data_IF_302728951585
#
_entry.id   IF_302728951585
#
_cell.length_a   1.000
_cell.length_b   1.000
_cell.length_c   1.000
_cell.angle_alpha   90.00
_cell.angle_beta   90.00
_cell.angle_gamma   90.00
#
_symmetry.space_group_name_H-M   'P 1'
#
loop_
_entity.id
_entity.type
_entity.pdbx_description
1 polymer ?
#
# COMPACT_ATOMS: atom_id res chain seq x y z
N UNK A 1 -10.55 -14.56 13.85
CA UNK A 1 -10.56 -15.49 12.76
C UNK A 1 -11.33 -16.20 11.46
N UNK A 2 -12.51 -16.72 11.68
CA UNK A 2 -13.47 -16.79 10.35
C UNK A 2 -13.95 -15.24 9.78
N UNK A 3 -14.35 -14.02 10.13
CA UNK A 3 -14.45 -13.20 9.26
C UNK A 3 -13.25 -12.46 8.38
N UNK A 4 -11.96 -12.87 8.64
CA UNK A 4 -10.99 -12.57 7.85
C UNK A 4 -10.91 -13.36 6.87
N UNK A 5 -10.91 -14.86 6.95
CA UNK A 5 -10.83 -15.82 6.46
C UNK A 5 -11.88 -15.39 5.14
N UNK A 6 -13.12 -15.46 5.44
CA UNK A 6 -14.32 -14.79 4.99
C UNK A 6 -13.62 -13.65 3.63
N UNK A 7 -13.00 -12.56 4.80
CA UNK A 7 -12.65 -11.57 3.89
C UNK A 7 -11.80 -12.00 2.77
N UNK A 8 -10.48 -12.58 3.02
CA UNK A 8 -9.54 -13.31 2.05
C UNK A 8 -10.49 -14.05 0.75
N UNK A 9 -11.28 -15.11 1.32
CA UNK A 9 -12.22 -15.47 0.37
C UNK A 9 -12.91 -14.73 -0.94
N UNK A 10 -13.46 -13.47 0.12
CA UNK A 10 -14.12 -12.00 -1.02
C UNK A 10 -13.24 -11.52 -2.01
N UNK A 11 -11.59 -11.70 -1.31
CA UNK A 11 -10.57 -10.86 -1.58
C UNK A 11 -10.39 -11.99 -3.16
N UNK A 12 -10.30 -12.70 -3.30
CA UNK A 12 -9.64 -14.27 -4.02
C UNK A 12 -11.25 -14.38 -5.22
N UNK A 13 -12.54 -13.79 -5.06
CA UNK A 13 -13.83 -14.29 -5.69
C UNK A 13 -13.79 -12.92 -6.51
N UNK A 14 -13.56 -11.24 -5.72
CA UNK A 14 -13.31 -10.23 -6.83
C UNK A 14 -11.81 -10.53 -7.90
N UNK A 15 -10.97 -10.62 -7.36
CA UNK A 15 -9.89 -11.01 -7.92
C UNK A 15 -10.15 -11.60 -9.25
N UNK A 16 -10.72 -12.89 -9.27
CA UNK A 16 -10.63 -13.82 -9.99
C UNK A 16 -11.98 -13.22 -11.44
N UNK A 17 -13.08 -12.45 -10.50
CA UNK A 17 -13.67 -11.48 -11.34
C UNK A 17 -13.49 -10.69 -12.46
N UNK A 18 -12.03 -9.56 -11.99
CA UNK A 18 -11.19 -8.60 -11.86
C UNK A 18 -10.79 -9.24 -12.86
N UNK A 19 -9.90 -10.46 -13.30
CA UNK A 19 -9.15 -11.11 -14.25
C UNK A 19 -10.29 -11.41 -15.68
N UNK A 20 -11.34 -12.13 -14.93
CA UNK A 20 -12.23 -12.36 -16.18
C UNK A 20 -13.31 -11.58 -16.76
N UNK A 21 -13.74 -10.48 -16.16
CA UNK A 21 -14.48 -9.18 -16.90
C UNK A 21 -13.65 -7.69 -17.07
N UNK A 22 -12.42 -7.80 -17.09
CA UNK A 22 -11.61 -6.62 -17.49
C UNK A 22 -10.58 -6.85 -18.60
N UNK A 23 -10.02 -7.90 -17.92
CA UNK A 23 -8.61 -8.43 -18.90
C UNK A 23 -9.26 -9.51 -19.68
N UNK A 24 -10.27 -10.26 -19.51
CA UNK A 24 -10.60 -11.04 -20.58
C UNK A 24 -10.15 -12.43 -20.18
N UNK A 25 -9.15 -12.70 -19.39
CA UNK A 25 -8.76 -13.37 -19.21
C UNK A 25 -9.65 -14.88 -18.95
N UNK A 26 -9.39 -16.05 -19.32
CA UNK A 26 -9.91 -17.13 -19.84
C UNK A 26 -11.09 -17.84 -18.03
N UNK A 27 -12.21 -18.14 -18.32
CA UNK A 27 -12.79 -18.58 -16.79
C UNK A 27 -11.78 -19.17 -15.54
N UNK A 28 -11.50 -20.48 -16.46
CA UNK A 28 -10.55 -21.05 -15.77
C UNK A 28 -9.33 -20.84 -15.73
N UNK A 29 -8.27 -19.73 -16.40
CA UNK A 29 -7.17 -19.17 -15.26
C UNK A 29 -7.82 -18.15 -14.56
N UNK A 30 -8.85 -17.54 -14.41
CA UNK A 30 -9.30 -16.40 -13.73
C UNK A 30 -9.71 -17.18 -12.41
N UNK A 31 -10.44 -18.44 -12.27
CA UNK A 31 -9.97 -18.90 -11.06
C UNK A 31 -9.20 -19.79 -10.69
N UNK A 32 -8.16 -20.27 -11.21
CA UNK A 32 -6.66 -20.44 -10.95
C UNK A 32 -6.11 -19.50 -10.58
N UNK A 33 -6.07 -17.98 -10.86
CA UNK A 33 -5.48 -17.13 -10.21
C UNK A 33 -5.67 -16.53 -9.39
N UNK A 34 -7.67 -16.60 -9.00
CA UNK A 34 -8.12 -16.43 -7.93
C UNK A 34 -7.91 -17.07 -6.37
N UNK A 35 -7.62 -18.89 -6.88
CA UNK A 35 -7.12 -19.93 -6.22
C UNK A 35 -5.71 -19.46 -5.33
N UNK A 36 -4.48 -18.61 -6.24
CA UNK A 36 -3.58 -18.12 -5.82
C UNK A 36 -3.42 -17.03 -5.28
N UNK A 37 -4.21 -15.91 -5.80
CA UNK A 37 -4.57 -15.13 -4.57
C UNK A 37 -4.99 -15.45 -3.17
N UNK A 38 -5.86 -16.72 -3.17
CA UNK A 38 -5.61 -16.77 -1.74
C UNK A 38 -4.97 -17.62 -1.23
N UNK A 39 -4.04 -18.32 -2.05
CA UNK A 39 -2.51 -18.82 -1.31
C UNK A 39 -1.53 -18.11 -1.57
N UNK A 40 -1.54 -16.09 -1.45
CA UNK A 40 -1.00 -15.43 -1.20
C UNK A 40 -0.18 -15.24 -0.05
N UNK A 41 1.07 -15.48 0.01
CA UNK A 41 2.17 -15.64 1.38
C UNK A 41 1.58 -14.57 2.22
N UNK A 42 1.66 -13.49 1.40
CA UNK A 42 1.22 -11.81 2.07
C UNK A 42 -0.02 -12.36 3.02
N UNK A 43 -1.01 -12.22 2.03
CA UNK A 43 -2.69 -12.62 2.35
C UNK A 43 -2.77 -13.84 3.43
N UNK A 44 -2.06 -14.97 3.10
CA UNK A 44 -2.36 -16.07 4.26
C UNK A 44 -2.06 -16.06 5.19
N UNK A 45 -0.86 -15.49 5.62
CA UNK A 45 -0.20 -14.85 6.67
C UNK A 45 -1.15 -14.26 8.22
N UNK A 46 -1.03 -12.55 7.22
CA UNK A 46 -2.17 -11.84 7.80
C UNK A 46 -3.41 -12.09 8.48
N UNK A 47 -4.18 -12.86 7.53
CA UNK A 47 -5.73 -13.26 7.79
C UNK A 47 -5.94 -14.49 8.99
N UNK A 48 -4.07 -14.68 9.72
CA UNK A 48 -3.89 -15.57 10.86
C UNK A 48 -3.92 -14.73 12.11
N UNK A 49 -2.83 -13.69 11.86
CA UNK A 49 -2.36 -12.75 13.06
C UNK A 49 -3.74 -11.41 13.11
N UNK A 50 -4.81 -11.99 12.37
CA UNK A 50 -5.78 -10.77 13.17
C UNK A 50 -5.32 -9.36 12.92
N UNK A 51 -5.06 -8.88 11.36
CA UNK A 51 -4.69 -7.60 11.09
C UNK A 51 -5.38 -6.81 10.66
N UNK A 52 -5.21 -5.85 10.50
CA UNK A 52 -6.38 -4.21 9.51
C UNK A 52 -5.99 -4.98 8.14
N UNK A 53 -4.60 -5.09 7.53
CA UNK A 53 -4.33 -5.60 6.64
C UNK A 53 -5.31 -6.34 5.58
N UNK A 54 -5.93 -7.30 6.45
CA UNK A 54 -6.66 -8.52 5.35
C UNK A 54 -8.07 -7.94 5.12
N UNK A 55 -8.40 -6.78 5.98
CA UNK A 55 -9.47 -5.96 5.73
C UNK A 55 -9.54 -4.80 4.65
N UNK A 56 -7.69 -4.13 5.03
CA UNK A 56 -8.04 -3.05 4.01
C UNK A 56 -7.36 -3.44 2.68
N UNK A 57 -7.08 -4.71 2.45
CA UNK A 57 -7.01 -5.57 1.14
C UNK A 57 -7.80 -5.80 0.66
N UNK A 58 -8.95 -6.41 1.00
CA UNK A 58 -10.19 -6.65 0.76
C UNK A 58 -11.07 -5.31 0.02
N UNK A 59 -11.19 -4.22 0.71
CA UNK A 59 -11.42 -2.89 0.56
C UNK A 59 -10.71 -2.13 -0.73
N UNK A 60 -9.48 -2.56 -0.86
CA UNK A 60 -8.56 -2.13 -1.66
C UNK A 60 -8.61 -2.97 -3.33
N UNK A 61 -9.21 -4.11 -2.58
CA UNK A 61 -9.31 -4.81 -4.40
C UNK A 61 -10.73 -4.34 -4.83
N UNK A 62 -11.56 -4.06 -4.12
CA UNK A 62 -13.01 -3.38 -3.86
C UNK A 62 -12.98 -2.03 -4.77
N UNK A 63 -11.84 -1.17 -4.14
CA UNK A 63 -11.43 0.41 -5.03
C UNK A 63 -11.27 -0.41 -6.18
N UNK A 64 -10.42 -1.01 -6.13
CA UNK A 64 -9.80 -1.45 -8.09
C UNK A 64 -10.49 -1.98 -8.98
N UNK A 65 -11.43 -2.76 -8.39
CA UNK A 65 -12.78 -3.30 -9.00
C UNK A 65 -13.63 -1.88 -9.53
N UNK A 66 -14.17 -1.03 -8.53
CA UNK A 66 -14.88 -0.10 -8.79
C UNK A 66 -14.19 0.87 -9.94
N UNK A 67 -12.69 1.30 -9.50
CA UNK A 67 -12.15 1.92 -10.77
C UNK A 67 -12.03 1.69 -12.12
N UNK A 68 -11.75 0.11 -12.48
CA UNK A 68 -11.46 -0.83 -13.55
C UNK A 68 -13.34 -0.40 -14.18
N UNK A 69 -14.10 -0.88 -13.47
CA UNK A 69 -15.90 -0.31 -13.77
C UNK A 69 -16.06 1.48 -14.07
N UNK A 70 -15.61 2.11 -13.52
CA UNK A 70 -15.34 3.38 -13.88
C UNK A 70 -14.88 4.01 -15.41
N UNK A 71 -13.55 3.26 -15.22
CA UNK A 71 -12.51 3.38 -16.45
C UNK A 71 -13.28 2.90 -18.33
N UNK A 72 -14.33 1.84 -17.61
CA UNK A 72 -15.15 1.17 -18.95
C UNK A 72 -16.03 1.71 -19.27
N UNK A 73 -17.09 2.03 -18.04
CA UNK A 73 -18.28 2.17 -18.06
C UNK A 73 -18.37 4.20 -18.04
N UNK A 74 -17.36 4.87 -17.50
CA UNK A 74 -17.68 6.38 -17.43
C UNK A 74 -19.03 6.66 -16.47
N UNK A 75 -19.23 5.93 -15.69
CA UNK A 75 -20.19 6.98 -14.93
C UNK A 75 -20.11 7.34 -13.48
N UNK A 76 -20.31 8.77 -13.33
CA UNK A 76 -20.58 9.37 -12.47
C UNK A 76 -20.69 8.76 -10.54
N UNK A 77 -21.94 7.92 -10.85
CA UNK A 77 -21.85 7.10 -9.60
C UNK A 77 -21.16 6.42 -9.10
N UNK A 78 -20.08 5.91 -10.16
CA UNK A 78 -19.06 4.58 -9.65
C UNK A 78 -17.49 5.75 -9.14
N UNK A 79 -17.94 6.51 -9.78
CA UNK A 79 -16.82 7.49 -8.70
C UNK A 79 -16.99 7.86 -7.48
N UNK A 80 -18.33 8.11 -6.98
CA UNK A 80 -18.74 8.36 -5.62
C UNK A 80 -18.82 7.33 -4.84
N UNK A 81 -18.82 5.67 -5.32
CA UNK A 81 -18.34 4.80 -4.69
C UNK A 81 -17.13 4.26 -4.79
N UNK A 82 -16.08 4.85 -5.56
CA UNK A 82 -14.70 4.74 -5.72
C UNK A 82 -14.46 5.36 -4.76
N UNK A 83 -14.89 6.81 -4.03
CA UNK A 83 -14.49 7.96 -3.28
C UNK A 83 -15.13 7.32 -1.60
N UNK A 84 -15.96 6.86 -1.86
CA UNK A 84 -16.47 6.73 -0.43
C UNK A 84 -15.86 4.78 -0.11
N UNK A 85 -15.62 4.28 -0.80
CA UNK A 85 -14.64 3.07 -0.38
C UNK A 85 -13.35 3.46 -0.25
N UNK A 86 -12.68 4.49 -0.86
CA UNK A 86 -11.04 4.47 -0.63
C UNK A 86 -11.31 5.82 0.62
N UNK A 87 -12.12 6.46 1.01
CA UNK A 87 -12.44 6.94 2.64
C UNK A 87 -12.35 5.98 3.65
N UNK A 88 -13.06 4.61 3.83
CA UNK A 88 -12.90 3.69 4.37
C UNK A 88 -11.77 2.65 4.34
N UNK A 89 -10.97 2.81 2.83
CA UNK A 89 -9.79 2.33 2.86
C UNK A 89 -8.35 2.72 3.85
N UNK A 90 -8.70 4.14 3.33
CA UNK A 90 -7.64 5.32 4.84
C UNK A 90 -7.92 4.61 5.79
N UNK A 91 -8.98 4.85 6.16
CA UNK A 91 -9.62 4.47 7.88
C UNK A 91 -8.74 3.00 8.27
N UNK A 92 -8.76 2.18 7.09
CA UNK A 92 -7.58 0.88 7.45
C UNK A 92 -6.33 0.93 7.54
N UNK A 93 -6.56 1.82 6.44
CA UNK A 93 -4.59 2.10 6.62
C UNK A 93 -3.96 3.54 5.84
N UNK A 94 -3.61 4.03 6.07
CA UNK A 94 -3.24 5.32 5.75
C UNK A 94 -2.08 5.43 4.56
N UNK A 95 -1.63 3.99 4.53
CA UNK A 95 -0.76 3.94 3.55
C UNK A 95 -1.37 3.80 1.97
N UNK A 96 -2.87 3.95 1.49
CA UNK A 96 -3.14 4.30 0.74
C UNK A 96 -3.24 5.38 0.00
N UNK A 97 -3.56 6.65 0.77
CA UNK A 97 -3.86 8.31 0.68
C UNK A 97 -3.32 8.50 -0.41
N UNK A 98 -2.01 8.43 -0.79
CA UNK A 98 -1.48 8.86 -1.94
C UNK A 98 -1.81 8.47 -3.05
N UNK A 99 -2.39 7.34 -3.33
CA UNK A 99 -2.74 6.32 -4.24
C UNK A 99 -4.30 6.79 -4.67
N UNK A 100 -5.34 6.87 -3.58
CA UNK A 100 -6.51 7.22 -3.60
C UNK A 100 -6.32 9.32 -3.97
N UNK A 101 -5.44 9.92 -3.84
CA UNK A 101 -5.37 10.97 -3.94
C UNK A 101 -5.04 11.30 -5.60
N UNK A 102 -4.25 10.70 -5.84
CA UNK A 102 -3.82 10.56 -7.32
C UNK A 102 -4.81 9.95 -8.30
N UNK A 103 -5.54 8.77 -8.37
CA UNK A 103 -6.25 7.97 -8.71
C UNK A 103 -7.70 8.68 -8.72
N UNK A 104 -7.96 9.53 -7.53
CA UNK A 104 -9.25 10.75 -7.64
C UNK A 104 -8.62 11.60 -9.26
N UNK A 105 -7.91 12.09 -9.49
CA UNK A 105 -7.83 12.77 -10.34
C UNK A 105 -7.78 12.04 -11.88
N UNK A 106 -6.54 11.05 -11.50
CA UNK A 106 -6.09 9.91 -12.54
C UNK A 106 -7.34 9.15 -13.36
N UNK A 107 -7.77 8.51 -12.78
CA UNK A 107 -9.47 7.85 -12.91
C UNK A 107 -9.94 8.68 -14.11
N UNK A 108 -11.04 9.43 -14.00
CA UNK A 108 -11.34 10.33 -15.07
C UNK A 108 -10.45 10.80 -16.08
N UNK A 109 -9.07 10.96 -15.98
CA UNK A 109 -8.36 11.59 -17.29
C UNK A 109 -8.00 10.14 -18.01
N UNK A 110 -7.60 8.84 -17.74
CA UNK A 110 -7.40 7.83 -18.26
C UNK A 110 -9.02 7.29 -18.71
N UNK A 111 -9.76 7.16 -18.22
CA UNK A 111 -11.39 7.13 -18.80
C UNK A 111 -11.78 7.83 -20.12
N UNK A 112 -11.37 9.08 -20.05
CA UNK A 112 -11.47 9.95 -21.32
C UNK A 112 -10.86 9.89 -22.49
N UNK A 113 -9.01 9.88 -21.58
CA UNK A 113 -8.11 9.10 -22.81
C UNK A 113 -8.25 8.04 -23.52
N UNK A 114 -9.20 6.87 -23.05
CA UNK A 114 -8.98 5.91 -23.76
C UNK A 114 -10.07 6.06 -25.12
N UNK A 115 -10.74 7.01 -25.04
CA UNK A 115 -12.05 7.62 -26.41
C UNK A 115 -11.30 8.41 -27.13
N UNK A 116 -10.07 9.83 -26.82
CA UNK A 116 -9.61 10.61 -27.22
C UNK A 116 -8.70 10.15 -28.02
N UNK A 117 -7.81 8.99 -27.38
CA UNK A 117 -6.19 8.33 -27.63
C UNK A 117 -6.02 7.08 -28.52
N UNK A 118 -6.26 6.95 -29.83
CA UNK A 118 -5.59 5.80 -30.29
C UNK A 118 -4.92 4.56 -29.32
N UNK A 119 -3.70 5.06 -28.59
CA UNK A 119 -2.59 4.38 -27.94
C UNK A 119 -3.70 3.72 -26.68
N UNK A 120 -4.55 4.36 -26.04
CA UNK A 120 -5.12 3.86 -25.20
C UNK A 120 -6.22 3.13 -25.79
N UNK A 121 -6.94 3.39 -27.32
CA UNK A 121 -8.40 2.23 -27.45
C UNK A 121 -7.61 0.67 -26.98
N UNK A 122 -9.05 0.28 -27.14
CA UNK A 122 -8.95 -0.87 -26.98
C UNK A 122 -9.26 -1.32 -28.88
N UNK A 123 -8.46 -2.41 -29.19
CA UNK A 123 -8.15 -2.93 -30.48
C UNK A 123 -9.72 -3.27 -31.04
N UNK A 124 -10.43 -3.87 -30.13
CA UNK A 124 -11.62 -4.44 -30.55
C UNK A 124 -12.85 -3.37 -30.13
N UNK A 125 -12.65 -2.18 -30.14
CA UNK A 125 -14.14 -1.40 -29.55
C UNK A 125 -13.98 -0.27 -30.65
N UNK A 126 -15.21 -0.73 -31.46
CA UNK A 126 -15.85 0.90 -32.29
C UNK A 126 -15.75 2.40 -31.72
N UNK A 127 -15.43 3.00 -32.24
CA UNK A 127 -15.18 4.78 -31.54
C UNK A 127 -16.27 5.40 -31.17
N UNK A 128 -16.18 5.10 -29.70
CA UNK A 128 -17.49 6.36 -28.81
C UNK A 128 -17.83 7.05 -29.41
N UNK A 129 -19.06 7.31 -29.24
CA UNK A 129 -19.92 8.51 -29.70
C UNK A 129 -19.90 9.32 -28.70
N UNK A 130 -18.72 9.62 -27.91
CA UNK A 130 -18.69 11.10 -27.32
C UNK A 130 -18.05 12.25 -27.75
N UNK A 131 -19.31 12.98 -27.96
CA UNK A 131 -18.99 14.32 -28.63
C UNK A 131 -17.67 15.44 -28.60
N UNK A 132 -17.92 15.37 -27.21
CA UNK A 132 -16.44 16.47 -26.42
C UNK A 132 -16.07 15.73 -25.65
N UNK A 133 -15.13 14.20 -25.56
CA UNK A 133 -14.55 13.71 -24.43
C UNK A 133 -13.55 14.58 -24.00
N UNK A 134 -13.01 15.50 -24.12
CA UNK A 134 -12.26 16.55 -23.20
C UNK A 134 -13.16 17.49 -22.01
N UNK A 135 -14.40 18.03 -22.39
CA UNK A 135 -14.95 18.75 -21.38
C UNK A 135 -15.57 17.30 -20.19
N UNK A 136 -16.59 16.46 -21.28
CA UNK A 136 -17.25 15.48 -20.08
C UNK A 136 -15.82 15.18 -19.26
N UNK A 137 -15.24 14.68 -19.77
CA UNK A 137 -13.43 14.30 -18.90
C UNK A 137 -13.47 15.35 -17.70
N UNK A 138 -13.47 16.50 -18.23
CA UNK A 138 -12.83 17.99 -17.18
C UNK A 138 -14.08 18.10 -16.29
N UNK A 139 -15.56 17.58 -16.51
CA UNK A 139 -16.20 17.90 -15.39
C UNK A 139 -16.37 16.68 -14.78
N UNK A 140 -15.56 15.53 -15.01
CA UNK A 140 -15.51 14.39 -14.19
C UNK A 140 -14.68 14.58 -13.35
N UNK A 141 -13.78 15.04 -13.34
CA UNK A 141 -11.79 14.97 -12.89
C UNK A 141 -12.39 16.27 -11.92
N UNK A 142 -13.77 17.33 -11.90
CA UNK A 142 -14.07 18.23 -11.10
C UNK A 142 -14.98 17.43 -10.15
N UNK A 143 -15.77 16.80 -10.39
CA UNK A 143 -17.02 15.71 -9.49
C UNK A 143 -15.96 15.21 -8.83
N UNK A 144 -14.87 14.36 -9.21
CA UNK A 144 -14.34 13.90 -8.29
C UNK A 144 -13.20 14.42 -7.18
N UNK A 145 -12.68 15.50 -7.82
CA UNK A 145 -12.06 16.06 -6.62
C UNK A 145 -12.95 16.41 -5.67
N UNK A 146 -14.38 17.16 -6.02
CA UNK A 146 -15.21 17.75 -5.74
C UNK A 146 -15.73 16.72 -4.08
N UNK A 147 -15.85 15.46 -4.55
CA UNK A 147 -16.48 14.25 -3.91
C UNK A 147 -15.04 13.68 -3.07
N UNK A 148 -14.15 13.65 -3.21
CA UNK A 148 -12.96 13.37 -2.75
C UNK A 148 -12.74 15.07 -1.49
N UNK A 149 -12.65 15.78 -1.98
CA UNK A 149 -12.66 16.75 -0.44
C UNK A 149 -13.63 16.89 0.59
N UNK A 150 -15.18 16.72 0.26
CA UNK A 150 -16.16 16.39 1.06
C UNK A 150 -16.15 15.18 1.73
N UNK A 151 -15.73 13.94 1.06
CA UNK A 151 -15.49 12.56 2.29
C UNK A 151 -14.53 12.55 2.97
N UNK A 152 -13.27 13.29 2.17
CA UNK A 152 -11.68 12.88 3.31
C UNK A 152 -12.31 14.42 4.34
N UNK A 153 -12.88 15.47 4.27
CA UNK A 153 -13.47 15.91 5.05
C UNK A 153 -14.25 15.34 6.65
N UNK A 154 -14.99 14.99 5.82
CA UNK A 154 -15.95 14.44 6.86
C UNK A 154 -15.34 13.09 7.67
N UNK A 155 -14.69 12.01 6.61
CA UNK A 155 -13.61 11.30 7.67
C UNK A 155 -12.86 12.17 9.01
N UNK A 156 -11.92 13.06 8.23
CA UNK A 156 -11.39 14.25 9.23
C UNK A 156 -12.09 14.57 10.32
N UNK A 157 -13.53 14.86 10.10
CA UNK A 157 -13.88 15.12 11.30
C UNK A 157 -14.55 14.43 12.48
N UNK A 158 -15.04 13.02 11.41
CA UNK A 158 -15.54 11.59 12.08
C UNK A 158 -14.26 11.46 13.31
N UNK A 159 -12.80 11.05 12.53
CA UNK A 159 -12.03 10.71 13.38
C UNK A 159 -11.32 11.61 14.33
N UNK A 160 -11.25 13.06 14.42
CA UNK A 160 -11.26 14.01 15.17
C UNK A 160 -12.41 13.83 16.24
N UNK A 161 -13.80 13.46 15.99
CA UNK A 161 -14.83 13.24 17.43
C UNK A 161 -14.44 11.95 18.10
N UNK A 162 -13.94 11.20 17.05
CA UNK A 162 -13.75 9.93 18.23
C UNK A 162 -12.53 10.03 19.24
N UNK A 163 -11.35 10.77 18.61
CA UNK A 163 -10.24 10.96 19.15
C UNK A 163 -10.00 12.38 20.32
N UNK A 164 -11.04 12.60 20.25
CA UNK A 164 -11.43 13.94 20.81
C UNK A 164 -10.00 15.18 20.55
N UNK A 165 -9.81 15.26 19.09
CA UNK A 165 -9.02 16.03 19.10
C UNK A 165 -9.01 16.72 17.81
N UNK A 166 -8.09 17.47 16.97
CA UNK A 166 -8.57 18.28 16.15
C UNK A 166 -8.73 17.36 14.56
N UNK A 167 -9.22 18.00 13.38
CA UNK A 167 -9.26 17.20 12.34
C UNK A 167 -7.97 16.40 11.69
N UNK A 168 -7.89 15.49 11.14
CA UNK A 168 -6.84 14.76 10.79
C UNK A 168 -6.60 13.43 10.47
N UNK A 169 -6.00 13.22 9.58
CA UNK A 169 -6.15 11.50 9.08
C UNK A 169 -5.41 10.63 9.92
N UNK A 170 -3.97 10.84 10.91
CA UNK A 170 -3.78 10.03 11.56
C UNK A 170 -2.81 10.92 12.56
N UNK A 171 -2.94 11.06 13.60
CA UNK A 171 -2.43 11.60 14.79
C UNK A 171 -0.72 11.43 14.69
N UNK A 172 0.01 11.90 15.27
CA UNK A 172 1.44 11.73 15.08
C UNK A 172 2.51 11.55 14.23
N UNK A 173 1.59 11.82 12.99
CA UNK A 173 2.19 11.74 11.25
C UNK A 173 3.27 12.62 11.42
N UNK A 174 3.70 13.55 11.80
CA UNK A 174 5.32 14.38 11.89
C UNK A 174 5.84 13.93 12.67
N UNK A 175 5.53 12.93 13.37
CA UNK A 175 6.32 11.93 14.37
C UNK A 175 6.92 10.60 13.28
N UNK A 176 6.36 9.72 12.71
CA UNK A 176 6.61 9.04 12.00
C UNK A 176 6.85 9.42 11.03
N UNK A 177 7.54 10.85 9.89
CA UNK A 177 7.96 11.07 8.62
C UNK A 177 9.36 11.40 9.64
N UNK A 178 9.86 12.40 10.48
CA UNK A 178 10.67 12.63 11.27
C UNK A 178 11.58 11.30 11.31
N UNK A 179 10.95 10.58 12.14
CA UNK A 179 11.71 8.89 12.19
C UNK A 179 12.34 8.37 11.16
N UNK A 180 11.15 8.06 10.14
CA UNK A 180 11.51 7.63 9.18
C UNK A 180 12.64 8.29 7.81
N UNK A 181 12.75 9.55 8.20
CA UNK A 181 13.70 10.62 7.52
C UNK A 181 14.57 11.08 8.52
N UNK A 182 14.83 10.21 9.81
CA UNK A 182 15.88 10.48 10.45
C UNK A 182 17.18 10.48 10.51
N UNK A 183 17.71 9.46 9.44
CA UNK A 183 19.18 9.86 8.83
C UNK A 183 19.41 10.95 7.73
N UNK A 184 18.47 11.86 7.58
CA UNK A 184 18.45 13.07 6.42
C UNK A 184 18.14 14.00 7.06
N UNK A 185 18.04 14.30 8.41
CA UNK A 185 17.29 15.20 9.71
C UNK A 185 19.20 16.28 9.58
N UNK A 186 18.65 17.19 9.78
CA UNK A 186 19.84 18.30 10.69
C UNK A 186 19.38 19.06 11.35
N UNK A 187 20.23 19.78 12.25
CA UNK A 187 19.59 21.18 13.72
C UNK A 187 18.91 21.61 13.00
N UNK A 188 20.01 21.91 11.70
CA UNK A 188 19.21 23.63 11.26
C UNK A 188 17.76 23.26 10.35
N UNK A 189 16.80 21.92 10.28
CA UNK A 189 15.55 21.92 9.84
C UNK A 189 14.68 21.88 10.94
N UNK A 190 15.14 22.22 12.30
CA UNK A 190 14.30 22.12 13.27
C UNK A 190 13.80 23.44 13.40
N UNK A 191 12.75 24.06 13.66
CA UNK A 191 11.92 25.21 14.33
C UNK A 191 12.35 25.61 15.65
N UNK A 192 11.80 24.34 16.25
CA UNK A 192 12.55 24.54 17.83
C UNK A 192 13.84 24.19 18.25
N UNK A 193 14.70 25.44 19.02
CA UNK A 193 16.01 25.09 19.54
C UNK A 193 16.12 23.63 20.77
N UNK A 194 15.02 23.57 21.58
CA UNK A 194 15.21 21.45 21.86
C UNK A 194 15.29 20.44 21.06
N UNK A 195 14.30 20.39 19.84
CA UNK A 195 14.13 19.46 19.08
C UNK A 195 15.63 19.78 18.01
N UNK A 196 16.23 20.54 17.46
CA UNK A 196 17.04 21.10 17.29
C UNK A 196 18.86 20.23 17.82
N UNK A 197 18.46 21.02 18.91
CA UNK A 197 19.72 20.07 19.96
C UNK A 197 19.68 18.64 19.84
N UNK A 198 18.62 18.08 19.88
CA UNK A 198 18.87 16.46 20.49
C UNK A 198 18.48 16.11 18.78
N UNK A 199 18.43 16.55 18.07
CA UNK A 199 19.33 16.30 16.40
C UNK A 199 20.46 16.46 16.20
N UNK A 200 21.07 17.34 16.74
CA UNK A 200 22.53 17.82 16.73
C UNK A 200 23.36 16.65 17.70
N UNK A 201 22.32 16.17 18.68
CA UNK A 201 23.22 15.09 19.90
C UNK A 201 22.66 13.86 19.01
N UNK A 202 22.16 13.81 17.80
CA UNK A 202 21.67 12.36 17.61
C UNK A 202 22.71 11.06 17.37
N UNK A 203 24.35 11.60 17.52
CA UNK A 203 24.96 10.36 18.02
C UNK A 203 24.81 9.66 18.28
N UNK A 204 24.54 9.72 19.75
CA UNK A 204 24.21 9.51 21.35
C UNK A 204 23.03 8.30 20.98
N UNK A 205 22.17 8.25 20.02
CA UNK A 205 21.43 7.19 19.41
C UNK A 205 20.96 7.16 18.32
N UNK A 206 22.07 6.96 17.48
CA UNK A 206 22.24 6.17 16.06
C UNK A 206 20.86 6.82 15.47
N UNK A 207 21.16 8.74 14.99
CA UNK A 207 20.21 8.70 14.63
C UNK A 207 20.49 8.47 12.53
N UNK A 208 21.21 8.39 12.55
CA UNK A 208 21.75 8.18 10.97
C UNK A 208 21.94 6.76 10.50
N UNK A 209 21.60 5.39 11.66
CA UNK A 209 21.56 4.74 11.25
C UNK A 209 20.62 4.29 10.58
N UNK A 210 20.77 3.80 9.22
CA UNK A 210 18.97 3.55 8.61
C UNK A 210 18.19 2.32 9.57
N UNK A 211 18.69 1.21 9.75
CA UNK A 211 18.13 0.08 10.53
C UNK A 211 17.96 0.80 11.84
N UNK A 212 17.66 1.66 11.96
CA UNK A 212 17.37 2.20 13.38
C UNK A 212 16.28 2.86 13.01
N UNK A 213 15.48 3.13 12.29
CA UNK A 213 14.51 4.27 11.82
C UNK A 213 13.54 3.58 12.31
N UNK A 214 13.00 2.68 12.68
CA UNK A 214 12.00 2.24 13.13
C UNK A 214 12.44 2.37 14.86
N UNK A 215 13.41 1.98 15.83
CA UNK A 215 13.57 2.15 16.69
C UNK A 215 13.23 4.15 16.78
N UNK A 216 13.80 4.56 15.74
CA UNK A 216 13.63 6.18 16.20
C UNK A 216 11.95 6.52 16.51
N UNK A 217 11.57 5.71 16.14
CA UNK A 217 9.67 6.03 15.69
C UNK A 217 9.20 5.38 16.82
N UNK A 218 9.84 4.16 17.80
CA UNK A 218 8.63 2.65 18.58
C UNK A 218 9.68 2.94 19.58
N UNK A 219 11.53 3.16 19.22
CA UNK A 219 12.32 2.75 20.15
C UNK A 219 12.44 3.31 21.68
N UNK A 220 12.52 3.31 22.77
CA UNK A 220 12.67 3.44 23.97
C UNK A 220 14.64 4.13 23.97
N UNK A 221 14.65 5.47 24.16
CA UNK A 221 15.96 6.35 24.29
C UNK A 221 16.54 6.31 22.67
N UNK A 222 15.37 6.63 21.88
CA UNK A 222 15.20 6.86 20.62
C UNK A 222 14.87 8.30 19.95
N UNK A 223 14.75 8.64 19.09
CA UNK A 223 14.06 10.48 18.66
C UNK A 223 12.96 10.25 19.30
N UNK A 224 12.25 9.75 18.66
CA UNK A 224 10.45 10.29 19.30
C UNK A 224 10.23 10.02 20.64
N UNK A 225 10.71 8.97 21.18
CA UNK A 225 10.97 8.79 23.08
C UNK A 225 11.42 9.90 23.52
N UNK A 226 12.57 10.46 23.79
CA UNK A 226 13.44 11.36 23.85
C UNK A 226 12.64 12.85 23.68
N UNK A 227 12.33 13.33 22.25
CA UNK A 227 11.52 14.31 21.89
C UNK A 227 9.55 14.37 23.01
N UNK A 228 8.93 13.21 23.39
CA UNK A 228 8.18 13.01 23.85
C UNK A 228 8.75 13.55 25.33
N UNK A 229 9.71 13.32 25.35
CA UNK A 229 10.22 13.72 27.06
C UNK A 229 10.43 14.85 27.13
N UNK A 230 10.96 15.66 26.14
CA UNK A 230 11.37 16.97 26.06
C UNK A 230 9.70 18.06 26.09
N UNK A 231 9.46 17.49 25.01
CA UNK A 231 7.63 18.59 24.59
C UNK A 231 6.84 17.35 24.72
N UNK A 232 6.04 18.01 26.25
CA UNK A 232 5.10 17.19 26.55
C UNK A 232 3.67 16.85 25.90
N UNK A 233 3.32 18.16 25.09
CA UNK A 233 2.13 18.49 24.37
C UNK A 233 2.05 17.80 23.22
N UNK A 234 1.53 16.96 22.66
CA UNK A 234 1.06 15.63 21.40
C UNK A 234 1.10 16.91 20.59
N UNK A 235 0.60 17.37 20.70
CA UNK A 235 0.06 18.65 19.23
C UNK A 235 1.44 19.11 18.68
N UNK A 236 1.72 20.05 19.71
CA UNK A 236 2.79 20.83 19.36
C UNK A 236 4.25 19.61 19.09
N UNK A 237 4.19 19.18 19.44
CA UNK A 237 5.35 17.59 19.89
C UNK A 237 5.46 17.06 18.07
N UNK A 238 4.55 16.65 17.57
CA UNK A 238 3.86 16.13 16.08
C UNK A 238 4.06 17.44 15.19
N UNK A 239 3.56 18.64 15.48
CA UNK A 239 3.78 19.23 14.54
C UNK A 239 5.04 19.66 14.25
N UNK A 240 5.60 20.14 15.60
CA UNK A 240 7.40 20.32 15.53
C UNK A 240 8.34 19.05 14.19
N UNK A 241 8.16 18.12 14.76
CA UNK A 241 8.16 17.05 14.07
C UNK A 241 7.75 16.63 12.49
N UNK A 242 6.55 17.23 12.26
CA UNK A 242 6.36 17.40 10.86
C UNK A 242 7.02 18.54 10.27
N UNK A 243 7.00 19.67 10.52
CA UNK A 243 7.90 21.12 10.32
C UNK A 243 9.41 20.59 9.70
N UNK A 244 9.68 19.54 10.75
CA UNK A 244 11.24 19.61 11.08
C UNK A 244 12.38 18.38 9.62
N UNK A 245 10.52 17.78 9.31
CA UNK A 245 10.73 16.96 8.38
C UNK A 245 10.66 17.39 6.84
N UNK A 246 9.48 18.70 7.11
CA UNK A 246 9.02 19.01 5.54
C UNK A 246 10.36 20.01 5.36
N UNK A 247 10.71 20.76 6.16
CA UNK A 247 12.04 21.58 6.01
C UNK A 247 13.11 20.76 5.09
N UNK A 248 13.62 19.45 5.61
CA UNK A 248 14.79 18.48 5.63
C UNK A 248 14.11 17.96 4.18
N UNK A 249 13.28 17.82 3.82
CA UNK A 249 12.42 17.43 2.37
C UNK A 249 12.59 18.85 1.51
N UNK A 250 12.49 19.88 1.71
CA UNK A 250 12.71 21.53 1.32
C UNK A 250 14.37 21.72 0.90
N UNK A 251 15.05 21.10 1.71
CA UNK A 251 16.69 21.87 1.99
C UNK A 251 17.14 20.85 0.90
N UNK A 252 16.81 19.13 1.14
CA UNK A 252 17.93 18.10 0.07
C UNK A 252 16.86 17.13 -0.31
N UNK A 253 15.83 17.67 -1.23
CA UNK A 253 15.24 16.44 -1.57
C UNK A 253 15.99 14.69 -2.28
N UNK A 254 16.78 15.36 -2.82
CA UNK A 254 17.75 14.46 -3.10
C UNK A 254 17.97 13.34 -1.84
N UNK A 255 18.34 13.79 -0.71
CA UNK A 255 18.93 12.70 0.35
C UNK A 255 17.67 11.93 0.50
N UNK A 256 16.03 12.36 0.24
CA UNK A 256 14.78 11.87 0.99
C UNK A 256 14.78 10.69 -0.13
N UNK A 257 15.69 11.07 -1.70
CA UNK A 257 15.30 10.15 -2.62
C UNK A 257 15.99 8.91 -2.47
N UNK A 258 17.54 9.57 -2.12
CA UNK A 258 18.58 8.12 -1.28
C UNK A 258 18.10 7.64 -0.78
N UNK A 259 17.52 7.67 0.41
CA UNK A 259 16.71 6.98 1.66
C UNK A 259 15.35 6.09 0.72
N UNK A 260 14.80 6.65 0.08
CA UNK A 260 13.86 5.81 -0.67
C UNK A 260 14.61 4.52 -1.47
N UNK A 261 15.74 4.91 -1.85
CA UNK A 261 16.32 3.77 -3.06
C UNK A 261 17.31 3.09 -1.96
N UNK A 262 17.83 3.47 -1.18
CA UNK A 262 18.06 2.60 0.25
C UNK A 262 17.10 1.53 0.42
N UNK A 263 15.86 1.95 1.10
CA UNK A 263 15.19 1.22 1.44
C UNK A 263 14.54 0.38 0.29
N UNK A 264 14.76 0.30 -0.78
CA UNK A 264 13.95 -0.28 -1.72
C UNK A 264 15.27 -1.14 -2.71
N UNK A 265 16.40 -0.76 -1.85
CA UNK A 265 17.62 -1.69 -2.59
C UNK A 265 17.75 -2.22 -1.23
N UNK A 266 17.41 -2.39 -0.06
CA UNK A 266 17.13 -3.22 0.94
C UNK A 266 16.46 -4.42 1.10
N UNK A 267 14.81 -4.41 0.13
CA UNK A 267 14.50 -5.65 -0.37
C UNK A 267 15.28 -6.98 -1.36
N UNK A 268 15.83 -6.10 -1.68
CA UNK A 268 16.96 -6.79 -2.79
C UNK A 268 18.13 -8.00 -2.16
N UNK A 269 18.45 -7.63 -0.71
CA UNK A 269 19.26 -8.32 0.24
C UNK A 269 17.97 -9.75 0.14
N UNK A 270 18.73 -11.58 0.09
CA UNK A 270 18.30 -12.34 0.30
C UNK A 270 18.07 -12.28 2.08
N UNK A 271 19.46 -11.97 2.88
CA UNK A 271 19.37 -12.15 3.75
C UNK A 271 18.68 -10.94 4.80
N UNK A 272 18.63 -9.79 4.51
CA UNK A 272 17.56 -8.58 5.06
C UNK A 272 15.97 -9.06 4.65
N UNK A 273 15.94 -9.52 3.56
CA UNK A 273 13.81 -9.99 3.44
C UNK A 273 13.93 -11.43 4.13
N UNK A 274 14.57 -12.10 4.54
CA UNK A 274 14.44 -13.67 5.65
C UNK A 274 14.47 -12.69 7.14
N UNK A 275 15.38 -12.05 7.50
CA UNK A 275 15.33 -11.11 8.77
C UNK A 275 14.51 -10.31 8.65
N UNK A 276 13.66 -9.72 8.07
CA UNK A 276 12.08 -8.58 7.94
C UNK A 276 11.22 -10.06 8.23
N UNK A 277 11.13 -10.88 7.41
CA UNK A 277 9.97 -11.65 7.37
C UNK A 277 9.96 -12.51 8.53
N UNK A 278 11.16 -12.47 8.88
CA UNK A 278 10.74 -13.07 10.56
C UNK A 278 10.50 -12.01 11.85
N UNK A 279 11.12 -11.21 11.20
CA UNK A 279 10.46 -9.81 12.74
C UNK A 279 8.66 -9.60 11.98
N UNK A 280 8.19 -9.51 11.05
CA UNK A 280 7.56 -9.20 10.87
C UNK A 280 6.36 -10.46 11.50
N UNK A 281 6.78 -11.55 11.28
CA UNK A 281 6.17 -12.81 12.29
C UNK A 281 6.15 -13.10 13.81
N UNK A 282 7.09 -11.66 14.27
CA UNK A 282 6.98 -11.43 15.69
C UNK A 282 8.14 -12.25 16.84
N UNK A 283 8.98 -12.49 15.41
CA UNK A 283 9.97 -13.22 16.19
C UNK A 283 11.10 -12.10 16.91
N UNK A 284 10.70 -12.04 18.58
CA UNK A 284 11.07 -11.17 19.02
C UNK A 284 11.45 -12.13 21.00
N UNK A 285 12.15 -11.84 21.77
CA UNK A 285 12.08 -11.97 23.28
C UNK A 285 10.70 -11.03 23.76
N UNK A 286 9.82 -11.63 23.93
CA UNK A 286 8.46 -10.79 24.82
C UNK A 286 9.55 -10.29 26.23
N UNK A 287 9.59 -9.04 26.76
CA UNK A 287 9.54 -9.01 27.94
C UNK A 287 8.31 -9.19 29.00
N UNK A 288 8.98 -9.27 30.47
CA UNK A 288 8.28 -9.97 31.71
C UNK A 288 7.28 -8.94 31.76
N UNK A 289 7.27 -7.89 31.44
CA UNK A 289 6.02 -6.90 31.39
C UNK A 289 5.00 -7.00 30.40
N UNK A 290 5.46 -7.50 28.79
CA UNK A 290 4.81 -7.84 27.60
C UNK A 290 4.07 -9.27 28.34
N UNK A 291 4.54 -10.58 29.07
CA UNK A 291 3.67 -11.45 29.01
C UNK A 291 3.12 -11.20 30.53
N UNK A 292 3.38 -10.34 31.36
CA UNK A 292 1.92 -9.71 32.31
C UNK A 292 1.10 -9.77 32.38
N UNK A 293 1.16 -8.43 30.81
CA UNK A 293 -0.40 -7.69 30.69
C UNK A 293 -1.08 -8.96 29.64
N UNK A 294 -0.40 -9.63 28.91
CA UNK A 294 -0.68 -10.85 28.51
C UNK A 294 -1.84 -11.76 28.93
N UNK A 295 -1.09 -12.01 29.79
CA UNK A 295 -1.60 -12.76 31.21
C UNK A 295 -3.11 -12.31 32.15
N UNK A 296 -2.83 -11.20 32.40
CA UNK A 296 -3.61 -10.49 32.95
C UNK A 296 -5.11 -9.64 32.72
N UNK A 297 -4.63 -9.27 30.65
CA UNK A 297 -5.35 -8.78 30.22
C UNK A 297 -6.38 -9.45 29.02
N UNK A 298 -5.73 -10.65 28.25
CA UNK A 298 -6.52 -11.43 27.77
C UNK A 298 -6.03 -13.32 28.31
N UNK A 299 -5.62 -13.38 29.27
CA UNK A 299 -5.94 -14.56 30.23
C UNK A 299 -4.71 -15.94 29.63
N UNK A 300 -4.33 -15.09 28.82
CA UNK A 300 -2.93 -15.97 27.94
C UNK A 300 -1.97 -16.11 28.88
N UNK A 301 -2.18 -17.04 29.41
CA UNK A 301 -0.80 -18.19 30.39
C UNK A 301 0.00 -18.29 29.59
N UNK A 302 0.99 -17.63 29.36
CA UNK A 302 1.88 -18.29 28.33
C UNK A 302 3.44 -18.30 29.19
N UNK A 303 4.12 -19.99 29.25
CA UNK A 303 5.30 -20.45 29.11
C UNK A 303 6.09 -19.44 29.24
N UNK A 304 6.83 -19.19 30.02
CA UNK A 304 8.02 -18.50 29.86
C UNK A 304 9.31 -20.02 29.49
N UNK A 305 10.50 -19.64 28.95
CA UNK A 305 10.23 -18.79 27.35
C UNK A 305 9.15 -19.90 27.20
N UNK A 306 8.47 -18.85 25.99
CA UNK A 306 7.86 -19.34 24.94
C UNK A 306 8.63 -20.90 24.06
N UNK A 307 8.75 -22.37 24.10
CA UNK A 307 9.56 -22.79 23.80
C UNK A 307 9.60 -22.71 22.18
N UNK A 308 10.66 -22.58 21.06
CA UNK A 308 10.38 -21.45 20.23
C UNK A 308 9.20 -22.69 19.18
N UNK A 309 8.09 -21.71 19.50
CA UNK A 309 6.79 -22.53 18.54
C UNK A 309 7.05 -23.20 17.20
N UNK A 310 7.08 -24.38 17.09
CA UNK A 310 7.79 -25.28 15.41
C UNK A 310 6.84 -24.43 14.55
N UNK A 311 7.88 -23.22 13.40
CA UNK A 311 6.79 -22.80 12.94
C UNK A 311 5.86 -23.18 11.92
N UNK A 312 4.60 -22.83 11.91
CA UNK A 312 3.50 -23.47 11.55
C UNK A 312 3.88 -23.68 9.89
N UNK A 313 3.17 -24.76 9.10
CA UNK A 313 3.37 -24.85 7.63
C UNK A 313 3.27 -23.28 6.87
N UNK A 314 2.20 -22.54 7.02
CA UNK A 314 1.73 -21.12 6.83
C UNK A 314 3.69 -20.20 7.33
N UNK A 315 4.03 -20.37 8.39
CA UNK A 315 4.83 -19.33 8.90
C UNK A 315 6.45 -19.74 8.07
N UNK A 316 6.17 -21.36 7.76
CA UNK A 316 7.35 -21.46 6.74
C UNK A 316 7.27 -21.39 5.70
N UNK A 317 6.01 -21.35 4.96
CA UNK A 317 5.44 -21.35 3.81
C UNK A 317 6.17 -19.66 3.04
N UNK A 318 5.48 -18.95 4.33
CA UNK A 318 5.77 -17.36 4.07
C UNK A 318 7.20 -16.82 3.83
N UNK A 319 8.13 -17.64 4.82
CA UNK A 319 9.65 -17.44 4.56
C UNK A 319 10.38 -18.31 3.61
N UNK A 320 9.46 -19.07 3.14
CA UNK A 320 9.81 -19.77 1.99
C UNK A 320 9.74 -19.23 0.57
N UNK A 321 8.79 -18.11 0.81
CA UNK A 321 8.21 -17.11 -1.03
C UNK A 321 9.21 -16.83 -0.92
N UNK A 322 10.56 -16.25 -0.09
CA UNK A 322 11.10 -14.92 -0.57
C UNK A 322 12.02 -14.99 -2.27
N UNK A 323 11.70 -15.93 -3.03
CA UNK A 323 11.60 -16.12 -4.85
C UNK A 323 10.19 -15.23 -4.77
N UNK A 324 9.62 -15.21 -4.59
CA UNK A 324 8.45 -14.65 -4.93
C UNK A 324 8.30 -13.10 -4.51
N UNK A 325 8.70 -13.04 -3.20
CA UNK A 325 9.12 -11.16 -2.98
C UNK A 325 9.65 -10.87 -3.87
N UNK A 326 10.76 -11.37 -4.71
CA UNK A 326 11.58 -10.26 -6.26
C UNK A 326 10.61 -9.87 -7.25
N UNK A 327 9.79 -10.94 -7.51
CA UNK A 327 8.64 -10.47 -8.35
C UNK A 327 7.84 -9.48 -7.89
N UNK A 328 7.30 -9.70 -7.08
CA UNK A 328 6.39 -8.40 -6.19
C UNK A 328 7.52 -6.84 -6.15
N UNK A 329 8.41 -6.94 -5.90
CA UNK A 329 9.18 -5.47 -5.78
C UNK A 329 9.50 -5.26 -7.52
N UNK A 330 9.54 -5.86 -8.27
CA UNK A 330 9.10 -5.22 -9.91
C UNK A 330 8.11 -5.20 -10.29
N UNK A 331 7.11 -5.45 -9.62
CA UNK A 331 5.50 -5.17 -10.03
C UNK A 331 5.62 -4.43 -10.81
N UNK A 332 6.10 -2.80 -10.86
CA UNK A 332 6.12 -1.48 -11.16
C UNK A 332 6.14 -1.95 -12.93
N UNK A 333 7.11 -2.54 -12.86
CA UNK A 333 8.18 -2.88 -14.12
C UNK A 333 7.21 -4.08 -15.08
N UNK A 334 6.60 -4.74 -14.08
CA UNK A 334 6.07 -5.97 -14.67
C UNK A 334 4.34 -5.12 -15.30
N UNK A 335 4.00 -4.37 -14.40
CA UNK A 335 2.40 -4.13 -14.72
C UNK A 335 2.69 -3.03 -16.04
N UNK A 336 4.19 -2.61 -16.12
CA UNK A 336 4.35 -1.37 -17.45
C UNK A 336 4.47 -2.20 -18.44
N UNK A 337 4.95 -3.65 -18.75
CA UNK A 337 5.20 -4.19 -19.83
C UNK A 337 3.66 -5.06 -19.87
N UNK A 338 3.07 -5.46 -19.01
CA UNK A 338 1.25 -6.19 -19.39
C UNK A 338 0.35 -4.82 -19.90
N UNK A 339 0.64 -3.43 -19.92
CA UNK A 339 0.29 -2.23 -20.55
C UNK A 339 0.49 -2.04 -21.81
N UNK A 340 1.61 -3.32 -22.26
CA UNK A 340 2.12 -3.75 -23.68
C UNK A 340 1.08 -4.67 -24.60
N UNK A 341 1.48 -5.71 -23.60
CA UNK A 341 0.26 -6.89 -24.29
C UNK A 341 -0.99 -6.82 -23.72
N UNK A 342 -1.05 -6.12 -22.68
CA UNK A 342 -2.89 -6.11 -22.63
C UNK A 342 -3.84 -5.77 -23.78
N UNK A 343 -4.88 -6.84 -23.64
CA UNK A 343 -6.41 -5.94 -24.41
C UNK A 343 -6.55 -4.44 -24.67
N UNK A 344 -6.74 -4.31 -23.17
CA UNK A 344 -7.20 -2.92 -22.71
C UNK A 344 -5.92 -2.43 -22.09
N UNK A 345 -5.51 -1.33 -23.26
CA UNK A 345 -4.01 -0.56 -22.47
C UNK A 345 -4.42 0.23 -21.09
N UNK A 346 -5.34 1.05 -21.30
CA UNK A 346 -6.04 1.81 -20.12
C UNK A 346 -6.13 1.17 -18.82
N UNK A 347 -6.60 -0.22 -18.95
CA UNK A 347 -6.85 -0.60 -17.41
C UNK A 347 -5.58 -0.99 -17.07
N UNK A 348 -4.82 -1.60 -17.90
CA UNK A 348 -3.12 -1.87 -17.41
C UNK A 348 -2.80 -1.16 -17.36
N UNK A 349 -2.59 0.19 -17.80
CA UNK A 349 -2.10 1.19 -17.28
C UNK A 349 -2.73 1.99 -15.58
N UNK A 350 -3.75 1.22 -15.42
CA UNK A 350 -4.01 2.17 -14.12
C UNK A 350 -3.31 0.73 -12.81
N UNK A 351 -3.28 -0.53 -13.32
CA UNK A 351 -2.53 -1.25 -12.51
C UNK A 351 -0.94 -0.87 -12.53
N UNK A 352 -0.14 0.10 -13.25
CA UNK A 352 0.76 0.50 -13.27
C UNK A 352 0.88 1.84 -12.44
N UNK A 353 0.00 2.21 -12.61
CA UNK A 353 0.30 3.59 -11.87
C UNK A 353 -0.05 3.44 -9.84
N UNK A 354 -1.23 2.09 -9.81
CA UNK A 354 -1.07 1.59 -8.64
C UNK A 354 -0.10 1.04 -7.74
N UNK A 355 0.52 0.50 -9.13
CA UNK A 355 1.92 -0.67 -8.43
C UNK A 355 2.99 0.43 -8.32
N UNK A 356 3.34 1.53 -9.09
CA UNK A 356 4.10 2.56 -8.87
C UNK A 356 4.24 3.14 -7.44
N UNK A 357 2.68 3.72 -7.35
CA UNK A 357 2.32 4.89 -6.42
C UNK A 357 2.76 4.05 -5.16
N UNK A 358 2.07 2.59 -4.87
CA UNK A 358 2.34 1.60 -3.42
C UNK A 358 3.68 1.36 -3.36
N UNK A 359 4.49 1.20 -4.81
CA UNK A 359 5.80 0.86 -3.73
C UNK A 359 6.84 2.31 -3.88
N UNK A 360 6.31 3.49 -4.36
CA UNK A 360 6.93 4.72 -3.73
C UNK A 360 6.55 4.90 -2.58
N UNK A 361 4.98 4.58 -1.72
CA UNK A 361 4.72 5.08 -0.70
C UNK A 361 5.70 3.60 0.38
N UNK A 362 5.59 2.49 0.21
CA UNK A 362 5.92 1.75 0.68
C UNK A 362 7.67 1.89 1.11
N UNK A 363 8.31 2.96 -0.37
CA UNK A 363 10.13 2.53 0.14
C UNK A 363 9.96 3.95 0.51
N UNK A 364 9.30 5.05 0.76
CA UNK A 364 9.35 6.20 1.48
C UNK A 364 8.73 6.66 2.57
N UNK A 365 8.09 5.52 2.64
CA UNK A 365 7.28 5.70 4.11
C UNK A 365 7.75 4.79 5.34
N UNK A 366 8.08 4.03 4.55
CA UNK A 366 8.64 2.64 5.23
C UNK A 366 9.85 3.00 6.35
N UNK A 367 9.38 2.64 7.58
CA UNK A 367 10.85 2.77 8.01
C UNK A 367 11.66 1.45 7.86
N UNK A 368 11.69 0.99 7.27
CA UNK A 368 12.05 -0.73 7.23
C UNK A 368 11.97 -1.50 5.44
N UNK A 369 12.57 -2.24 4.85
CA UNK A 369 12.22 -3.10 4.13
C UNK A 369 10.61 -4.18 4.39
N UNK A 370 9.77 -4.35 5.07
CA UNK A 370 9.39 -5.32 5.72
C UNK A 370 7.92 -5.82 4.57
N UNK A 371 8.12 -7.52 4.81
CA UNK A 371 7.02 -7.73 3.36
C UNK A 371 5.61 -7.29 3.67
N UNK A 372 4.94 -7.15 5.22
CA UNK A 372 4.03 -6.83 5.65
C UNK A 372 3.05 -5.73 4.46
N UNK A 373 4.02 -4.56 4.17
CA UNK A 373 3.94 -3.60 3.05
C UNK A 373 3.29 -3.95 1.98
N UNK A 374 4.28 -5.29 1.25
CA UNK A 374 4.02 -5.63 0.12
C UNK A 374 2.87 -6.18 -0.51
N UNK A 375 1.99 -6.56 0.89
CA UNK A 375 0.43 -7.29 0.60
C UNK A 375 -0.34 -6.72 -0.79
N UNK A 376 -0.34 -5.35 -0.86
CA UNK A 376 -1.00 -4.85 -2.56
C UNK A 376 -0.69 -4.83 -3.58
N UNK A 377 0.40 -4.51 -3.05
CA UNK A 377 1.58 -4.51 -4.88
C UNK A 377 1.59 -6.37 -5.22
N UNK A 378 1.73 -7.45 -3.98
CA UNK A 378 1.34 -8.61 -4.71
C UNK A 378 0.29 -8.61 -5.36
N UNK A 379 -0.59 -8.50 -4.85
CA UNK A 379 -2.45 -8.68 -5.64
C UNK A 379 -2.21 -8.56 -7.68
N UNK A 380 -1.26 -6.93 -6.98
CA UNK A 380 -0.83 -6.28 -8.41
C UNK A 380 -0.37 -7.04 -9.17
N UNK A 381 0.83 -7.82 -8.54
CA UNK A 381 1.44 -8.77 -9.42
C UNK A 381 0.73 -9.95 -9.72
N UNK A 382 0.06 -10.55 -9.23
CA UNK A 382 -0.79 -11.86 -9.85
C UNK A 382 -1.96 -11.52 -10.48
N UNK A 383 -2.18 -10.33 -10.70
CA UNK A 383 -3.07 -9.83 -11.91
C UNK A 383 -2.15 -9.61 -13.34
N UNK A 384 -1.30 -9.11 -12.75
CA UNK A 384 -0.30 -8.68 -14.13
C UNK A 384 0.45 -9.97 -14.74
N UNK A 385 0.76 -10.89 -13.83
CA UNK A 385 0.96 -12.28 -14.43
C UNK A 385 0.21 -13.04 -15.04
N UNK A 386 -1.43 -12.85 -14.64
CA UNK A 386 -2.43 -13.42 -15.08
C UNK A 386 -2.98 -12.42 -16.77
N UNK A 387 -2.36 -11.53 -16.84
CA UNK A 387 -2.82 -10.91 -18.11
C UNK A 387 -1.43 -11.59 -18.90
N UNK A 388 -0.01 -12.00 -18.95
CA UNK A 388 0.65 -12.45 -19.10
C UNK A 388 0.71 -13.77 -19.84
N UNK A 389 -0.01 -14.54 -19.04
CA UNK A 389 -0.21 -15.96 -18.95
C UNK A 389 -1.28 -16.21 -19.71
N UNK A 390 -2.05 -15.36 -20.09
CA UNK A 390 -3.68 -15.35 -20.74
C UNK A 390 -3.13 -14.59 -22.32
N UNK A 391 -2.02 -13.79 -22.29
CA UNK A 391 -1.26 -13.73 -23.61
C UNK A 391 -0.85 -14.51 -24.43
N UNK A 392 0.19 -15.10 -23.73
CA UNK A 392 0.31 -16.53 -23.95
C UNK A 392 0.03 -17.79 -24.36
N UNK A 393 -0.92 -17.99 -23.52
CA UNK A 393 -2.04 -18.82 -23.80
C UNK A 393 -2.69 -18.73 -25.30
N UNK A 394 -3.23 -17.77 -25.42
CA UNK A 394 -3.83 -17.18 -26.97
C UNK A 394 -2.67 -17.38 -27.90
N UNK A 395 -1.71 -16.60 -28.21
CA UNK A 395 -0.90 -17.05 -29.09
C UNK A 395 -0.38 -18.47 -29.32
N UNK A 396 -0.31 -19.28 -28.23
CA UNK A 396 -0.16 -20.76 -28.54
C UNK A 396 -1.26 -21.35 -29.15
N UNK A 397 -2.47 -20.99 -29.58
CA UNK A 397 -3.76 -21.86 -30.00
C UNK A 397 -3.30 -21.62 -31.40
N UNK A 398 -3.61 -22.47 -31.97
CA UNK A 398 -3.86 -22.55 -33.77
C UNK A 398 -4.60 -22.03 -34.12
N UNK A 399 -4.01 -21.31 -35.18
CA UNK A 399 -5.11 -20.55 -35.92
C UNK A 399 -6.62 -20.82 -36.39
N UNK A 400 -6.38 -22.75 -36.44
CA UNK A 400 -7.67 -23.04 -36.88
C UNK A 400 -8.94 -22.94 -35.44
N UNK A 401 -8.78 -22.72 -34.74
CA UNK A 401 -9.37 -22.37 -33.43
C UNK A 401 -9.97 -21.07 -32.91
N UNK A 402 -9.27 -20.24 -33.52
CA UNK A 402 -9.28 -18.55 -33.30
C UNK A 402 -10.80 -17.94 -34.06
N UNK A 403 -11.50 -18.88 -35.09
CA UNK A 403 -12.19 -18.76 -35.85
C UNK A 403 -13.90 -18.88 -35.02
N UNK A 404 -14.00 -19.31 -33.80
CA UNK A 404 -14.83 -19.85 -33.03
C UNK A 404 -15.18 -19.38 -31.85
N UNK A 405 -14.90 -18.33 -31.43
CA UNK A 405 -15.37 -17.71 -30.25
C UNK A 405 -15.54 -15.95 -30.05
#
# INVERSE_FOLDING_TARGET
>A
MAAQALASGVTAIVFARICSAFFGVSNRLSFLFGFLCALDPCQLVWERYVMTETFSLLVYVLVLYRSLLYVRDRRLWELAVVQALSVVLIAFRISYLLVVQVCTVLLPIIAFARCASPAFRNRSEARSSVTNPFSTGFEHVVVSVALMIVMHDAYKHVNASFAKREPAYLYDAGAHLAAVWAPALQPSDATDPRFRDLIANGDQFEIDNLRQRNAQQFGDGFLMDRWSKIEKDPYKRDRIAKETAINALRRRPLEIVELTLKTYLGYWGIRSIKWYARKDLGYGKLTDDHVNLLAEKFRFTTVKPLPAQPLSLVQRYFLGAWPYYFIVIISPLTCAFATWLGRDRALAFLLFVHASILMLVVTALSPQPSVRYLQPVSILTLLTIAICVDWLARRARPAAMQSAS
#
